data_IF_831647532938
#
_entry.id   IF_831647532938
#
_cell.length_a   1.000
_cell.length_b   1.000
_cell.length_c   1.000
_cell.angle_alpha   90.00
_cell.angle_beta   90.00
_cell.angle_gamma   90.00
#
_symmetry.space_group_name_H-M   'P 1'
#
loop_
_entity.id
_entity.type
_entity.pdbx_description
1 polymer ?
#
# COMPACT_ATOMS: atom_id res chain seq x y z
N UNK A 1 -31.09 -7.02 -14.74
CA UNK A 1 -30.75 -7.82 -13.98
C UNK A 1 -29.24 -7.27 -12.97
N UNK A 2 -28.85 -7.87 -11.89
CA UNK A 2 -27.58 -6.83 -11.32
C UNK A 2 -26.69 -7.31 -12.11
N UNK A 3 -26.36 -5.91 -12.67
CA UNK A 3 -25.14 -5.81 -13.41
C UNK A 3 -23.24 -5.77 -12.66
N UNK A 4 -22.40 -7.06 -12.85
CA UNK A 4 -21.56 -7.13 -11.67
C UNK A 4 -20.50 -5.97 -11.81
N UNK A 5 -20.51 -5.05 -12.60
CA UNK A 5 -19.70 -3.69 -12.66
C UNK A 5 -19.99 -2.88 -11.96
N UNK A 6 -21.46 -2.78 -11.88
CA UNK A 6 -22.30 -1.85 -11.28
C UNK A 6 -22.27 -2.37 -9.43
N UNK A 7 -22.38 -3.41 -9.41
CA UNK A 7 -22.35 -3.76 -7.93
C UNK A 7 -20.98 -3.74 -7.21
N UNK A 8 -19.78 -4.08 -8.27
CA UNK A 8 -18.70 -3.28 -7.68
C UNK A 8 -18.64 -1.40 -7.25
N UNK A 9 -18.95 -0.89 -8.42
CA UNK A 9 -18.66 0.34 -7.86
C UNK A 9 -19.55 0.78 -6.81
N UNK A 10 -21.06 0.24 -6.61
CA UNK A 10 -21.65 0.54 -5.59
C UNK A 10 -21.09 -0.07 -4.03
N UNK A 11 -20.16 -1.05 -4.26
CA UNK A 11 -18.92 -1.39 -2.92
C UNK A 11 -18.02 -0.68 -2.60
N UNK A 12 -17.58 -0.08 -3.64
CA UNK A 12 -16.23 1.22 -3.57
C UNK A 12 -17.05 2.27 -2.87
N UNK A 13 -17.96 2.68 -3.42
CA UNK A 13 -19.02 3.64 -3.21
C UNK A 13 -19.53 3.84 -1.51
N UNK A 14 -20.18 2.36 -0.93
CA UNK A 14 -19.91 2.04 -0.14
C UNK A 14 -18.94 2.28 0.99
N UNK A 15 -17.74 1.69 0.55
CA UNK A 15 -16.31 2.11 1.21
C UNK A 15 -15.72 3.26 1.46
N UNK A 16 -16.07 4.23 0.70
CA UNK A 16 -15.66 5.90 0.71
C UNK A 16 -16.92 6.62 1.42
N UNK A 17 -18.03 6.34 1.23
CA UNK A 17 -19.35 6.86 1.73
C UNK A 17 -20.65 6.06 2.31
N UNK A 18 -20.12 5.04 3.63
CA UNK A 18 -21.40 4.17 4.16
C UNK A 18 -22.37 4.74 4.02
N UNK A 19 -22.49 5.66 4.60
CA UNK A 19 -23.96 6.49 4.79
C UNK A 19 -24.47 6.48 3.83
N UNK A 20 -24.39 6.78 2.29
CA UNK A 20 -24.74 7.07 1.14
C UNK A 20 -25.04 5.78 0.44
N UNK A 21 -24.74 4.23 1.09
CA UNK A 21 -25.23 3.14 0.36
C UNK A 21 -25.54 2.71 1.33
N UNK A 22 -27.36 2.91 1.35
CA UNK A 22 -28.00 1.62 2.22
C UNK A 22 -28.45 0.10 2.16
N UNK A 23 -28.07 -0.17 1.13
CA UNK A 23 -27.63 -1.44 0.08
C UNK A 23 -27.01 -2.51 0.66
N UNK A 24 -27.41 -3.79 0.89
CA UNK A 24 -26.68 -4.42 1.26
C UNK A 24 -26.13 -5.75 0.44
N UNK A 25 -24.70 -5.21 0.23
CA UNK A 25 -23.67 -5.80 -0.49
C UNK A 25 -23.01 -6.95 -0.01
N UNK A 26 -22.47 -8.10 -0.87
CA UNK A 26 -21.83 -9.31 -0.17
C UNK A 26 -20.09 -8.74 0.16
N UNK A 27 -20.29 -9.57 1.63
CA UNK A 27 -18.84 -9.24 2.32
C UNK A 27 -17.64 -9.60 1.46
N UNK A 28 -17.80 -10.40 0.54
CA UNK A 28 -16.51 -11.02 0.09
C UNK A 28 -16.17 -10.48 -1.26
N UNK A 29 -14.93 -9.55 -0.94
CA UNK A 29 -14.48 -8.76 -2.44
C UNK A 29 -13.89 -9.95 -3.29
N UNK A 30 -14.51 -9.70 -4.49
CA UNK A 30 -13.91 -10.12 -5.83
C UNK A 30 -13.18 -9.27 -6.89
N UNK A 31 -12.32 -9.34 -7.45
CA UNK A 31 -12.27 -8.32 -8.42
C UNK A 31 -12.90 -8.53 -9.45
N UNK A 32 -13.73 -7.33 -9.12
CA UNK A 32 -14.87 -7.40 -10.13
C UNK A 32 -14.28 -6.53 -11.79
N UNK A 33 -13.11 -5.57 -11.35
CA UNK A 33 -12.70 -4.95 -12.28
C UNK A 33 -11.51 -5.52 -13.02
N UNK A 34 -10.96 -6.35 -13.90
CA UNK A 34 -9.98 -6.79 -14.14
C UNK A 34 -9.25 -6.27 -14.85
N UNK A 35 -8.00 -5.44 -14.43
CA UNK A 35 -7.03 -4.72 -15.08
C UNK A 35 -6.66 -5.59 -16.95
N UNK A 36 -7.21 -4.54 -17.65
CA UNK A 36 -6.95 -5.07 -19.01
C UNK A 36 -5.37 -4.26 -19.63
N UNK A 37 -4.40 -3.78 -18.48
CA UNK A 37 -3.76 -2.62 -19.06
C UNK A 37 -2.45 -3.52 -18.84
N UNK A 38 -2.22 -4.55 -18.78
CA UNK A 38 -1.08 -5.78 -19.01
C UNK A 38 -0.29 -5.22 -20.51
N UNK A 39 -1.13 -5.55 -21.59
CA UNK A 39 -0.57 -5.44 -22.84
C UNK A 39 -0.41 -3.45 -23.12
N UNK A 40 -1.24 -2.40 -22.40
CA UNK A 40 -1.38 -1.36 -22.01
C UNK A 40 0.33 -0.86 -21.50
N UNK A 41 0.31 -1.35 -20.36
CA UNK A 41 1.76 -0.84 -19.79
C UNK A 41 2.61 -2.13 -20.24
N UNK A 42 3.25 -2.72 -21.29
CA UNK A 42 4.03 -3.02 -21.94
C UNK A 42 4.24 -2.30 -23.25
N UNK A 43 3.45 -1.96 -23.69
CA UNK A 43 3.32 -0.76 -24.80
C UNK A 43 4.30 0.80 -24.69
N UNK A 44 3.01 1.29 -23.30
CA UNK A 44 3.77 2.83 -22.71
C UNK A 44 5.08 2.40 -22.75
N UNK A 45 5.70 1.27 -21.54
CA UNK A 45 7.06 1.15 -21.13
C UNK A 45 8.34 0.97 -22.54
N UNK A 46 7.49 0.43 -23.54
CA UNK A 46 8.51 0.24 -24.76
C UNK A 46 8.64 1.30 -25.53
N UNK A 47 7.60 2.25 -25.85
CA UNK A 47 7.46 3.66 -26.39
C UNK A 47 8.36 4.52 -25.27
N UNK A 48 8.48 4.56 -23.88
CA UNK A 48 9.26 5.17 -22.89
C UNK A 48 10.69 4.77 -23.29
N UNK A 49 10.96 3.73 -23.01
CA UNK A 49 12.64 3.03 -23.25
C UNK A 49 13.49 3.79 -24.66
N UNK A 50 12.82 3.67 -25.70
CA UNK A 50 12.78 4.46 -26.83
C UNK A 50 13.18 5.45 -26.86
N UNK A 51 12.01 6.78 -25.80
CA UNK A 51 12.46 8.27 -26.51
C UNK A 51 13.51 8.19 -24.98
N UNK A 52 13.66 7.27 -24.11
CA UNK A 52 15.05 7.94 -23.01
C UNK A 52 16.59 7.33 -23.57
N UNK A 53 16.53 6.31 -25.24
CA UNK A 53 17.60 5.76 -25.95
C UNK A 53 17.99 7.07 -26.70
N UNK A 54 16.80 8.06 -27.15
CA UNK A 54 16.94 8.64 -28.44
C UNK A 54 17.55 10.39 -28.02
N UNK A 55 17.66 10.29 -26.61
CA UNK A 55 17.92 11.97 -26.30
C UNK A 55 19.19 12.13 -26.37
N UNK A 56 20.21 12.95 -27.44
CA UNK A 56 21.66 13.25 -27.40
C UNK A 56 21.38 14.39 -26.32
N UNK A 57 22.71 13.88 -24.92
CA UNK A 57 22.75 14.41 -23.89
C UNK A 57 23.51 16.07 -24.34
N UNK A 58 22.66 17.08 -23.76
CA UNK A 58 23.69 18.35 -23.36
C UNK A 58 24.22 18.45 -22.20
N UNK A 59 26.03 18.32 -22.75
CA UNK A 59 26.51 18.73 -21.23
C UNK A 59 26.49 20.10 -20.58
N UNK A 60 26.40 20.21 -19.57
CA UNK A 60 26.26 21.37 -18.21
C UNK A 60 27.50 21.91 -18.39
N UNK A 61 27.80 22.90 -19.23
CA UNK A 61 28.22 24.10 -18.65
C UNK A 61 28.40 25.06 -17.59
N UNK A 62 28.56 24.44 -16.12
CA UNK A 62 28.92 25.11 -14.92
C UNK A 62 28.88 26.38 -14.85
N UNK A 63 27.63 27.02 -14.38
CA UNK A 63 28.30 28.60 -14.10
C UNK A 63 26.61 28.91 -13.07
N UNK A 64 26.64 28.69 -11.27
CA UNK A 64 25.50 29.46 -10.85
C UNK A 64 25.21 28.92 -10.07
N UNK A 65 24.69 29.15 -9.00
CA UNK A 65 24.54 28.93 -7.32
C UNK A 65 22.65 29.14 -7.71
N UNK A 66 22.46 27.75 -7.98
CA UNK A 66 21.07 27.31 -7.30
C UNK A 66 20.85 25.72 -7.96
N UNK A 67 20.81 24.38 -7.70
CA UNK A 67 20.55 23.38 -7.90
C UNK A 67 19.20 23.32 -8.80
N UNK A 68 19.02 23.07 -10.35
CA UNK A 68 18.30 22.45 -10.99
C UNK A 68 17.26 21.25 -10.44
N UNK A 69 16.30 21.80 -9.57
CA UNK A 69 15.51 20.70 -9.70
C UNK A 69 15.24 19.89 -11.08
N UNK A 70 16.17 18.71 -11.29
CA UNK A 70 15.66 17.66 -12.27
C UNK A 70 13.94 17.49 -12.38
N UNK A 71 13.34 18.25 -13.35
CA UNK A 71 12.04 17.45 -13.48
C UNK A 71 11.68 16.43 -14.28
N UNK A 72 12.42 15.60 -14.02
CA UNK A 72 11.59 13.81 -14.08
C UNK A 72 10.12 13.48 -13.79
N UNK A 73 9.39 14.00 -14.73
CA UNK A 73 8.48 13.62 -14.55
C UNK A 73 7.83 12.07 -14.47
N UNK A 74 7.68 11.85 -13.22
CA UNK A 74 7.52 10.23 -13.04
C UNK A 74 6.23 9.91 -13.19
N UNK A 75 5.73 9.22 -14.44
CA UNK A 75 4.38 7.93 -14.71
C UNK A 75 4.73 6.60 -14.26
N UNK A 76 4.08 6.24 -13.23
CA UNK A 76 3.79 4.66 -12.57
C UNK A 76 2.88 4.76 -11.79
N UNK A 77 1.30 5.33 -11.75
CA UNK A 77 0.52 6.38 -11.21
C UNK A 77 -0.43 4.88 -9.83
N UNK A 78 0.08 3.36 -10.14
CA UNK A 78 -0.49 2.42 -9.13
C UNK A 78 0.69 2.30 -8.37
N UNK A 79 1.66 1.66 -8.87
CA UNK A 79 2.84 1.07 -7.36
C UNK A 79 3.97 2.14 -6.77
N UNK A 80 4.46 3.37 -7.41
CA UNK A 80 4.80 4.33 -6.96
C UNK A 80 3.77 4.85 -5.62
N UNK A 81 3.50 4.57 -4.50
CA UNK A 81 2.63 5.27 -3.65
C UNK A 81 3.10 6.57 -3.52
N UNK A 82 2.35 7.74 -4.38
CA UNK A 82 2.55 9.23 -4.79
C UNK A 82 3.03 9.48 -3.70
N UNK A 83 4.02 10.61 -3.55
CA UNK A 83 4.07 11.39 -2.76
C UNK A 83 2.82 12.43 -2.59
N UNK A 84 2.37 13.06 -1.78
CA UNK A 84 1.11 14.01 -1.63
C UNK A 84 1.88 14.90 -1.91
N UNK A 85 1.05 15.52 -3.09
CA UNK A 85 1.96 16.30 -4.49
C UNK A 85 1.68 17.49 -3.90
N UNK A 86 2.98 18.56 -3.58
CA UNK A 86 2.49 20.07 -3.20
C UNK A 86 2.06 20.69 -4.56
N UNK A 87 0.09 20.95 -4.12
CA UNK A 87 -0.05 22.49 -5.04
C UNK A 87 0.44 23.53 -4.54
N UNK A 88 1.26 24.22 -5.43
CA UNK A 88 1.53 25.48 -5.22
C UNK A 88 0.03 25.80 -6.01
N UNK A 89 -0.30 26.54 -5.15
CA UNK A 89 -1.80 27.52 -5.61
C UNK A 89 -0.55 29.28 -5.47
N UNK A 90 -0.56 28.47 -7.44
CA UNK A 90 -0.66 30.56 -7.99
C UNK A 90 -2.23 30.66 -8.15
N UNK A 91 -2.32 31.77 -7.19
CA UNK A 91 -2.81 33.02 -7.13
C UNK A 91 -2.50 33.67 -7.94
N UNK A 92 -3.18 33.88 -8.98
CA UNK A 92 -4.09 35.24 -10.03
C UNK A 92 -5.28 34.97 -10.29
N UNK A 93 -6.03 35.77 -9.90
CA UNK A 93 -7.46 36.81 -10.49
C UNK A 93 -8.08 35.82 -11.72
N UNK A 94 -9.33 35.07 -11.14
CA UNK A 94 -10.27 35.79 -12.51
C UNK A 94 -11.64 35.70 -11.51
N UNK A 95 -12.42 36.43 -11.34
CA UNK A 95 -14.12 36.55 -10.94
C UNK A 95 -14.84 35.73 -11.74
N UNK A 96 -16.30 35.24 -11.13
CA UNK A 96 -17.36 35.40 -11.08
C UNK A 96 -17.65 33.99 -12.23
N UNK A 97 -18.11 32.87 -11.92
CA UNK A 97 -19.46 32.59 -12.30
C UNK A 97 -19.57 31.29 -10.89
N UNK A 98 -20.98 31.71 -10.75
CA UNK A 98 -21.92 30.87 -9.94
C UNK A 98 -21.79 29.54 -10.26
N UNK A 99 -21.49 28.28 -9.18
CA UNK A 99 -21.99 26.95 -9.04
C UNK A 99 -22.13 26.61 -7.60
N UNK A 100 -23.37 26.39 -7.57
CA UNK A 100 -23.95 26.40 -5.72
C UNK A 100 -23.05 24.85 -5.80
N UNK A 101 -22.36 25.22 -4.34
CA UNK A 101 -21.45 24.32 -4.20
C UNK A 101 -22.12 23.64 -2.82
N UNK A 102 -23.04 22.66 -2.85
CA UNK A 102 -23.81 22.33 -2.16
C UNK A 102 -23.00 21.04 -1.14
N UNK A 103 -21.48 21.17 -1.00
CA UNK A 103 -20.42 20.73 -0.05
C UNK A 103 -19.81 21.80 0.68
N UNK A 104 -19.83 22.94 1.04
CA UNK A 104 -18.97 23.70 1.85
C UNK A 104 -18.86 23.14 3.49
N UNK A 105 -18.68 22.21 3.83
CA UNK A 105 -18.28 21.73 4.55
C UNK A 105 -17.28 21.25 5.35
N UNK A 106 -16.63 22.52 6.50
CA UNK A 106 -15.16 22.76 6.78
C UNK A 106 -14.12 22.52 5.82
N UNK A 107 -13.26 23.70 5.33
CA UNK A 107 -11.80 24.10 5.34
C UNK A 107 -10.91 23.23 5.89
N UNK A 108 -11.01 21.87 5.05
CA UNK A 108 -9.62 20.44 4.95
C UNK A 108 -8.49 20.82 5.00
N UNK A 109 -7.62 20.45 6.07
CA UNK A 109 -6.41 20.58 5.64
C UNK A 109 -6.06 19.47 4.67
N UNK A 110 -5.35 19.64 3.59
CA UNK A 110 -4.53 19.11 2.52
C UNK A 110 -3.18 18.38 3.30
N UNK A 111 -3.23 17.22 2.80
CA UNK A 111 -2.05 16.41 3.34
C UNK A 111 -1.13 16.70 3.01
N UNK A 112 -0.85 16.92 1.70
CA UNK A 112 0.55 17.55 1.26
C UNK A 112 0.98 18.61 1.74
N UNK A 113 0.62 19.56 2.80
CA UNK A 113 1.04 20.85 3.19
C UNK A 113 1.55 20.27 5.12
N UNK A 114 1.62 18.83 5.49
CA UNK A 114 2.01 18.24 6.71
C UNK A 114 3.29 17.74 6.22
N UNK A 115 3.76 18.49 6.94
CA UNK A 115 5.08 18.39 6.95
C UNK A 115 6.32 17.96 8.35
N UNK A 116 5.12 18.61 9.32
CA UNK A 116 6.18 18.38 10.56
C UNK A 116 4.69 17.80 11.80
N UNK A 117 4.91 16.70 12.76
CA UNK A 117 4.27 16.65 13.84
C UNK A 117 3.55 17.87 14.41
N UNK A 118 4.10 19.03 14.90
CA UNK A 118 3.53 19.89 15.48
C UNK A 118 2.09 20.74 14.23
N UNK A 119 1.76 20.33 13.16
CA UNK A 119 0.97 20.75 12.19
C UNK A 119 0.15 19.78 12.17
N UNK A 120 0.53 18.43 12.26
CA UNK A 120 -0.80 17.03 12.63
C UNK A 120 -1.58 17.82 13.79
N UNK A 121 -0.93 17.60 15.10
CA UNK A 121 -1.16 18.09 15.82
C UNK A 121 -2.20 19.59 16.15
N UNK A 122 -2.17 20.62 15.70
CA UNK A 122 -2.68 21.40 15.15
C UNK A 122 -4.23 21.37 14.34
N UNK A 123 -3.69 20.53 13.10
CA UNK A 123 -4.99 19.99 11.98
C UNK A 123 -5.25 18.80 11.92
N UNK A 124 -5.30 18.36 13.25
CA UNK A 124 -6.03 16.63 13.28
C UNK A 124 -7.59 16.74 12.87
N UNK A 125 -7.82 17.51 13.71
CA UNK A 125 -9.15 17.86 13.41
C UNK A 125 -9.66 18.66 12.48
N UNK A 126 -8.92 18.74 11.33
CA UNK A 126 -9.27 19.00 9.97
C UNK A 126 -8.89 18.16 8.79
N UNK A 127 -7.79 17.12 9.04
CA UNK A 127 -7.14 16.51 8.53
C UNK A 127 -8.20 15.00 7.63
N UNK A 128 -8.00 15.03 6.63
CA UNK A 128 -8.83 13.99 5.63
C UNK A 128 -8.20 13.00 4.95
N UNK A 129 -8.04 12.16 5.23
CA UNK A 129 -7.06 10.93 4.64
C UNK A 129 -7.45 11.01 2.76
N UNK A 130 -5.85 10.83 1.91
CA UNK A 130 -5.82 10.95 0.80
C UNK A 130 -6.99 9.82 0.00
N UNK A 131 -7.84 10.07 -1.09
CA UNK A 131 -8.42 9.28 -2.09
C UNK A 131 -7.38 7.85 -2.20
N UNK A 132 -6.26 8.32 -2.08
CA UNK A 132 -4.73 7.30 -2.55
C UNK A 132 -4.39 6.80 -1.15
N UNK A 133 -5.35 5.78 -0.77
CA UNK A 133 -4.72 5.15 0.19
C UNK A 133 -3.08 4.92 0.47
N UNK A 134 -2.66 4.15 -0.99
CA UNK A 134 -1.25 3.93 -0.89
C UNK A 134 -0.37 4.74 -0.17
N UNK A 135 -0.56 6.33 -0.47
CA UNK A 135 0.12 7.22 0.41
C UNK A 135 0.38 6.95 1.17
N UNK A 136 -0.65 6.85 2.35
CA UNK A 136 -0.39 6.81 3.86
C UNK A 136 0.57 5.63 3.93
N UNK A 137 1.04 4.82 3.32
CA UNK A 137 2.02 3.42 3.89
C UNK A 137 3.50 4.21 3.77
N UNK A 138 3.83 4.84 3.54
CA UNK A 138 5.25 6.07 2.86
C UNK A 138 5.54 7.22 3.91
N UNK A 139 3.90 7.64 4.20
CA UNK A 139 3.86 8.81 5.53
C UNK A 139 3.95 8.30 6.80
N UNK A 140 4.86 8.56 7.60
CA UNK A 140 4.59 8.30 8.62
C UNK A 140 4.09 9.45 9.40
N UNK A 141 3.92 10.38 9.38
CA UNK A 141 2.53 11.85 9.73
C UNK A 141 1.50 11.24 9.48
N UNK A 142 0.82 10.74 8.61
CA UNK A 142 0.15 9.58 8.29
C UNK A 142 -0.55 8.12 8.98
N UNK A 143 0.63 7.52 9.20
CA UNK A 143 0.32 6.14 10.02
C UNK A 143 0.69 6.66 10.89
N UNK A 144 0.64 7.36 11.94
CA UNK A 144 0.55 8.22 13.04
C UNK A 144 -0.47 8.85 13.49
N UNK A 145 -1.97 9.31 13.03
CA UNK A 145 -2.74 9.47 12.34
C UNK A 145 -3.84 8.56 12.52
N UNK A 146 -3.43 7.69 11.47
CA UNK A 146 -3.94 6.42 11.38
C UNK A 146 -4.29 5.50 12.86
N UNK A 147 -3.35 5.75 13.51
CA UNK A 147 -3.31 5.20 14.62
C UNK A 147 -4.21 5.84 15.68
N UNK A 148 -4.13 7.03 15.65
CA UNK A 148 -5.16 7.75 16.61
C UNK A 148 -6.69 7.92 16.23
N UNK A 149 -6.97 7.60 15.17
CA UNK A 149 -8.73 7.71 14.27
C UNK A 149 -9.08 6.32 14.82
N UNK A 150 -10.45 6.57 15.66
CA UNK A 150 -11.09 5.25 16.12
C UNK A 150 -11.89 4.95 14.55
N UNK A 151 -12.39 5.99 13.39
CA UNK A 151 -12.65 5.07 12.46
C UNK A 151 -12.09 4.58 11.51
N UNK A 152 -13.42 3.18 11.69
CA UNK A 152 -12.99 2.31 11.13
C UNK A 152 -12.93 2.04 9.62
N UNK A 153 -13.79 2.82 8.76
CA UNK A 153 -13.66 3.44 7.48
C UNK A 153 -12.23 3.79 6.98
N UNK A 154 -11.79 4.16 7.44
CA UNK A 154 -10.28 4.55 7.03
C UNK A 154 -9.42 3.53 6.93
N UNK A 155 -9.41 2.31 8.02
CA UNK A 155 -9.14 0.74 7.93
C UNK A 155 -9.18 0.36 6.81
N UNK A 156 -10.24 0.29 6.57
CA UNK A 156 -11.14 -0.51 5.41
C UNK A 156 -10.80 -0.18 4.33
N UNK A 157 -10.58 1.41 3.96
CA UNK A 157 -10.29 1.70 2.60
C UNK A 157 -8.76 1.36 2.59
N UNK A 158 -7.88 1.10 3.16
CA UNK A 158 -6.58 1.23 3.47
C UNK A 158 -6.40 -0.57 3.27
N UNK A 159 -7.12 -1.31 3.59
CA UNK A 159 -7.28 -2.81 3.38
C UNK A 159 -7.63 -3.32 2.15
N UNK A 160 -8.98 -2.36 1.90
CA UNK A 160 -9.24 -2.95 0.33
C UNK A 160 -8.13 -2.45 -0.92
N UNK A 161 -7.30 -1.00 -0.49
CA UNK A 161 -6.99 -0.83 -1.74
C UNK A 161 -5.63 -1.52 -2.08
N UNK A 162 -4.71 -2.05 -0.64
CA UNK A 162 -4.41 -2.65 -0.37
C UNK A 162 -4.07 -4.58 -0.82
N UNK A 163 -5.22 -4.69 -0.45
CA UNK A 163 -5.40 -6.03 -1.16
C UNK A 163 -6.15 -6.00 -2.66
N UNK A 164 -6.37 -5.12 -3.39
CA UNK A 164 -6.40 -5.04 -4.45
C UNK A 164 -5.06 -5.12 -4.95
N UNK A 165 -4.29 -4.20 -4.68
CA UNK A 165 -2.77 -3.74 -5.28
C UNK A 165 -2.39 -5.02 -4.97
N UNK A 166 -2.04 -5.82 -4.23
CA UNK A 166 -1.42 -7.31 -3.79
C UNK A 166 -1.77 -8.31 -4.46
N UNK A 167 -3.54 -8.24 -5.06
CA UNK A 167 -3.76 -9.47 -5.69
C UNK A 167 -3.93 -8.75 -7.24
N UNK A 168 -3.63 -7.75 -7.74
CA UNK A 168 -2.93 -7.11 -9.07
C UNK A 168 -2.00 -7.71 -9.17
N UNK A 169 -1.08 -7.44 -8.28
CA UNK A 169 0.63 -7.10 -9.03
C UNK A 169 1.04 -8.58 -8.16
N UNK A 170 0.44 -9.58 -7.44
CA UNK A 170 1.07 -10.98 -7.36
C UNK A 170 0.21 -11.49 -8.52
N UNK A 171 0.92 -11.79 -9.43
CA UNK A 171 1.23 -12.51 -10.62
C UNK A 171 2.26 -13.81 -10.80
N UNK A 172 2.69 -13.39 -9.78
CA UNK A 172 4.09 -14.64 -9.92
C UNK A 172 5.01 -14.10 -10.97
N UNK A 173 5.35 -12.72 -11.32
CA UNK A 173 5.89 -12.46 -12.64
C UNK A 173 5.41 -13.02 -13.65
N UNK A 174 4.65 -12.45 -13.96
CA UNK A 174 3.92 -12.60 -15.63
C UNK A 174 5.61 -12.00 -16.40
N UNK A 175 5.94 -12.89 -16.97
CA UNK A 175 7.30 -13.39 -17.62
C UNK A 175 7.90 -12.06 -18.53
N UNK A 176 9.31 -11.95 -18.56
CA UNK A 176 9.93 -11.24 -18.70
C UNK A 176 10.54 -9.42 -18.32
N UNK A 177 10.00 -9.26 -17.35
CA UNK A 177 10.05 -7.88 -16.64
C UNK A 177 11.16 -7.76 -15.79
N UNK A 178 12.32 -7.69 -15.15
CA UNK A 178 13.24 -7.30 -14.31
C UNK A 178 12.32 -6.22 -13.97
N UNK A 179 12.26 -5.47 -14.00
CA UNK A 179 11.45 -4.09 -14.23
C UNK A 179 10.16 -4.15 -13.13
N UNK A 180 9.31 -5.30 -13.03
CA UNK A 180 8.29 -5.36 -12.38
C UNK A 180 8.61 -5.65 -11.27
N UNK A 181 9.07 -7.12 -10.85
CA UNK A 181 10.00 -7.63 -9.80
C UNK A 181 10.16 -6.55 -8.92
N UNK A 182 11.06 -5.58 -9.28
CA UNK A 182 11.97 -4.61 -8.30
C UNK A 182 10.64 -3.54 -8.03
N UNK A 183 10.00 -3.01 -8.86
CA UNK A 183 8.52 -2.39 -8.34
C UNK A 183 8.16 -2.77 -7.49
N UNK A 184 7.54 -4.43 -7.44
CA UNK A 184 6.84 -5.01 -6.76
C UNK A 184 7.93 -5.35 -5.23
N UNK A 185 8.77 -5.63 -5.06
CA UNK A 185 9.71 -5.41 -4.12
C UNK A 185 10.05 -3.93 -3.12
N UNK A 186 9.87 -2.84 -4.11
CA UNK A 186 9.79 -2.08 -3.15
C UNK A 186 8.66 -1.69 -2.58
N UNK A 187 7.12 -2.21 -3.22
CA UNK A 187 6.52 -1.70 -2.70
C UNK A 187 6.09 -2.59 -1.38
N UNK A 188 6.29 -4.08 -1.36
CA UNK A 188 6.44 -4.84 -0.06
C UNK A 188 7.33 -4.24 0.93
N UNK A 189 8.75 -3.77 0.57
CA UNK A 189 9.09 -3.18 1.21
C UNK A 189 8.49 -1.52 1.85
N UNK A 190 8.21 -0.98 1.61
CA UNK A 190 7.46 -0.08 2.26
C UNK A 190 6.01 -0.92 2.94
N UNK A 191 5.39 -1.38 2.87
CA UNK A 191 4.13 -2.21 3.19
C UNK A 191 5.01 -2.63 4.83
N UNK A 192 6.17 -3.39 4.68
CA UNK A 192 6.85 -3.78 5.99
C UNK A 192 7.61 -2.50 6.79
N UNK A 193 7.57 -1.67 5.95
CA UNK A 193 8.52 -0.41 6.97
C UNK A 193 6.95 0.01 7.80
N UNK A 194 5.81 0.16 6.95
CA UNK A 194 4.83 0.47 7.69
C UNK A 194 3.93 -0.78 8.75
N UNK A 195 4.74 -1.86 8.95
CA UNK A 195 4.47 -2.79 9.77
C UNK A 195 4.79 -2.49 10.99
N UNK A 196 6.32 -2.76 10.76
CA UNK A 196 7.43 -2.13 11.80
C UNK A 196 7.12 -1.28 12.35
N UNK A 197 6.64 -0.10 11.58
CA UNK A 197 6.11 1.35 12.01
C UNK A 197 5.21 0.87 13.43
N UNK A 198 4.04 0.58 12.43
CA UNK A 198 2.92 0.47 13.69
C UNK A 198 2.92 -0.79 14.85
N UNK A 199 3.64 -1.28 14.16
CA UNK A 199 3.85 -2.58 15.01
C UNK A 199 2.57 -3.58 15.21
N UNK A 200 2.18 -3.39 14.12
CA UNK A 200 0.75 -4.31 13.57
C UNK A 200 1.17 -4.58 12.49
N UNK A 201 0.49 -6.28 11.64
CA UNK A 201 0.98 -6.69 10.44
C UNK A 201 -0.55 -6.15 10.12
N UNK A 202 -1.02 -5.91 8.58
CA UNK A 202 -2.36 -5.80 7.66
C UNK A 202 -2.85 -7.25 7.76
N UNK A 203 -4.30 -7.24 7.34
CA UNK A 203 -4.87 -8.15 7.04
C UNK A 203 -4.91 -8.43 5.91
N UNK A 204 -4.31 -7.52 5.43
CA UNK A 204 -4.30 -7.32 3.26
C UNK A 204 -3.06 -8.45 3.26
N UNK A 205 -2.20 -8.30 4.25
CA UNK A 205 -1.16 -9.14 3.84
C UNK A 205 -0.76 -10.14 4.14
N UNK A 206 -1.30 -10.75 5.63
CA UNK A 206 -2.11 -12.45 6.06
C UNK A 206 -2.85 -12.59 4.45
N UNK A 207 -3.90 -12.53 4.43
CA UNK A 207 -5.01 -12.72 3.34
C UNK A 207 -4.09 -13.14 2.01
N UNK A 208 -3.55 -12.22 1.83
CA UNK A 208 -2.19 -12.55 0.27
C UNK A 208 -1.44 -13.27 0.66
N UNK A 209 -0.76 -13.46 1.96
CA UNK A 209 0.25 -14.71 2.26
C UNK A 209 -0.30 -16.02 2.17
N UNK A 210 -1.51 -16.55 2.51
CA UNK A 210 -2.50 -17.51 3.11
C UNK A 210 -2.30 -18.06 1.51
N UNK A 211 -2.70 -16.97 0.65
CA UNK A 211 -2.81 -17.28 -0.77
C UNK A 211 -2.39 -17.62 -1.96
N UNK A 212 -0.66 -16.95 -1.08
CA UNK A 212 0.00 -17.30 -2.62
C UNK A 212 1.29 -18.19 -1.63
N UNK A 213 1.22 -18.42 -0.44
CA UNK A 213 2.36 -18.86 0.22
C UNK A 213 2.39 -20.34 -0.96
N UNK A 214 1.35 -21.32 -0.68
CA UNK A 214 1.01 -22.39 -1.72
C UNK A 214 1.32 -22.59 -2.52
N UNK A 215 1.60 -22.22 -3.58
CA UNK A 215 2.06 -21.43 -5.02
C UNK A 215 3.41 -21.46 -5.27
N UNK A 216 4.19 -20.67 -3.88
CA UNK A 216 5.42 -20.08 -3.89
C UNK A 216 7.00 -21.14 -4.54
N UNK A 217 7.38 -20.27 -5.00
CA UNK A 217 8.52 -21.13 -5.62
C UNK A 217 9.88 -20.94 -4.85
N UNK A 218 9.87 -19.62 -3.82
CA UNK A 218 10.90 -19.19 -2.97
C UNK A 218 12.06 -18.23 -3.13
N UNK A 219 11.91 -18.24 -4.61
CA UNK A 219 12.65 -16.93 -5.63
C UNK A 219 11.92 -16.12 -5.28
N UNK A 220 11.10 -15.65 -5.83
CA UNK A 220 10.69 -13.81 -6.02
C UNK A 220 10.33 -13.33 -4.60
N UNK A 221 11.01 -12.25 -4.75
CA UNK A 221 11.14 -11.40 -3.22
C UNK A 221 10.80 -12.03 -1.89
N UNK A 222 12.07 -13.11 -1.78
CA UNK A 222 12.42 -13.50 -0.78
C UNK A 222 12.48 -13.11 0.43
N UNK A 223 13.34 -11.97 0.34
CA UNK A 223 13.78 -11.25 1.68
C UNK A 223 11.79 -10.85 2.16
N UNK A 224 11.22 -9.93 1.51
CA UNK A 224 10.28 -8.98 1.41
C UNK A 224 8.98 -10.16 1.83
N UNK A 225 9.03 -11.12 1.34
CA UNK A 225 7.79 -12.54 1.38
C UNK A 225 8.10 -12.33 3.10
N UNK A 226 9.38 -13.02 3.52
CA UNK A 226 9.32 -13.87 4.30
C UNK A 226 9.35 -12.81 5.75
N UNK A 227 10.06 -11.66 5.62
CA UNK A 227 9.61 -10.05 6.53
C UNK A 227 8.39 -9.99 6.55
N UNK A 228 7.23 -10.12 5.85
CA UNK A 228 5.96 -9.87 5.69
C UNK A 228 5.52 -11.45 6.57
N UNK A 229 5.83 -12.42 6.41
CA UNK A 229 5.57 -13.52 7.29
C UNK A 229 5.82 -13.51 8.89
N UNK A 230 6.90 -12.27 9.33
CA UNK A 230 7.03 -12.39 10.28
C UNK A 230 6.05 -11.24 11.68
N UNK A 231 5.23 -10.35 10.21
CA UNK A 231 3.96 -9.92 11.05
C UNK A 231 2.60 -10.67 11.24
N UNK A 232 2.59 -11.68 10.68
CA UNK A 232 1.69 -12.49 10.51
C UNK A 232 0.90 -12.50 11.96
N UNK A 233 -0.40 -12.32 12.12
CA UNK A 233 -1.18 -12.25 13.88
C UNK A 233 -0.83 -13.83 14.19
N UNK A 234 -1.41 -13.80 15.24
CA UNK A 234 -1.22 -15.67 16.12
C UNK A 234 -2.82 -15.72 15.47
N UNK A 235 -2.92 -16.74 15.09
CA UNK A 235 -4.36 -17.39 15.03
C UNK A 235 -4.37 -18.79 15.13
N UNK A 236 -5.63 -19.30 14.97
CA UNK A 236 -5.16 -20.83 15.78
C UNK A 236 -4.54 -21.60 14.85
N UNK A 237 -4.17 -22.67 15.40
CA UNK A 237 -2.95 -23.65 15.09
C UNK A 237 -3.03 -24.55 13.85
N UNK A 238 -4.46 -24.74 14.00
CA UNK A 238 -4.84 -25.56 12.91
C UNK A 238 -4.64 -24.58 11.59
N UNK A 239 -5.39 -23.59 11.22
CA UNK A 239 -5.07 -22.39 10.65
C UNK A 239 -3.71 -22.08 9.95
N UNK A 240 -2.98 -21.83 10.67
CA UNK A 240 -1.49 -21.67 10.66
C UNK A 240 -1.05 -22.56 10.12
N UNK A 241 -1.25 -23.72 10.48
CA UNK A 241 -0.74 -25.47 10.04
C UNK A 241 -0.78 -25.54 9.04
N UNK A 242 -2.17 -25.17 8.18
CA UNK A 242 -2.46 -25.23 6.65
C UNK A 242 -1.58 -24.53 5.49
N UNK A 243 -1.97 -23.17 6.38
CA UNK A 243 -2.02 -22.00 5.44
C UNK A 243 -0.41 -21.30 5.70
N UNK A 244 -0.15 -21.60 6.43
CA UNK A 244 1.84 -21.13 7.06
C UNK A 244 2.47 -21.83 6.76
N UNK A 245 2.48 -23.33 7.76
CA UNK A 245 3.85 -23.77 7.28
C UNK A 245 3.81 -25.14 7.21
N UNK A 246 2.20 -25.39 6.44
CA UNK A 246 2.60 -26.91 5.52
C UNK A 246 3.59 -26.06 3.93
N UNK A 247 2.90 -25.14 3.82
CA UNK A 247 3.84 -24.17 2.26
C UNK A 247 5.06 -24.35 2.23
N UNK A 248 5.49 -23.35 3.80
CA UNK A 248 6.88 -23.37 4.02
C UNK A 248 7.92 -24.69 4.40
N UNK A 249 7.03 -24.91 4.90
CA UNK A 249 8.05 -26.75 5.19
C UNK A 249 8.23 -27.11 3.51
N UNK A 250 7.38 -27.31 2.76
CA UNK A 250 7.47 -27.87 1.24
C UNK A 250 9.05 -27.10 0.90
N UNK A 251 8.68 -25.94 1.17
CA UNK A 251 9.58 -25.28 0.45
C UNK A 251 11.20 -25.33 1.40
N UNK A 252 11.03 -25.57 2.53
CA UNK A 252 12.23 -25.56 3.10
C UNK A 252 13.16 -26.80 3.31
N UNK A 253 12.10 -28.01 3.24
CA UNK A 253 12.88 -29.32 2.64
C UNK A 253 13.72 -29.55 1.09
N UNK A 254 13.14 -28.94 0.14
CA UNK A 254 13.87 -28.78 -1.34
C UNK A 254 14.40 -27.35 -1.52
N UNK A 255 14.62 -26.76 -0.88
CA UNK A 255 15.91 -25.66 -0.65
C UNK A 255 16.85 -25.48 -0.21
N UNK A 256 17.95 -24.63 -0.92
CA UNK A 256 19.23 -24.38 -0.05
C UNK A 256 19.53 -24.34 1.53
N UNK A 257 20.95 -24.23 2.29
CA UNK A 257 20.60 -23.99 3.57
C UNK A 257 20.44 -22.50 3.63
N UNK A 258 21.16 -21.48 2.82
CA UNK A 258 20.57 -20.53 2.99
C UNK A 258 19.06 -19.87 3.16
N UNK A 259 18.11 -20.30 2.34
CA UNK A 259 16.67 -20.32 2.06
C UNK A 259 16.84 -20.86 3.68
N UNK A 260 16.79 -22.36 3.78
CA UNK A 260 16.38 -22.43 5.37
C UNK A 260 16.80 -21.69 6.41
N UNK A 261 17.93 -21.32 6.47
CA UNK A 261 18.10 -20.08 7.53
C UNK A 261 17.39 -18.58 7.39
N UNK A 262 17.11 -18.34 6.09
CA UNK A 262 16.34 -17.50 6.27
C UNK A 262 14.99 -17.15 6.74
N UNK A 263 14.24 -18.74 6.21
CA UNK A 263 12.94 -19.12 6.94
C UNK A 263 13.08 -19.47 8.27
N UNK A 264 14.18 -20.14 9.21
CA UNK A 264 14.22 -19.94 10.26
C UNK A 264 14.56 -18.61 11.57
N UNK A 265 14.92 -17.68 10.62
CA UNK A 265 15.16 -15.78 11.22
C UNK A 265 13.69 -15.68 11.25
N UNK A 266 12.98 -15.54 9.80
CA UNK A 266 11.69 -15.20 9.53
C UNK A 266 10.79 -15.09 11.13
N UNK A 267 10.29 -17.14 11.18
CA UNK A 267 9.88 -17.73 12.15
C UNK A 267 10.31 -17.37 13.52
N UNK A 268 11.52 -17.04 13.44
CA UNK A 268 11.74 -16.36 14.92
C UNK A 268 11.51 -14.88 15.11
N UNK A 269 11.98 -14.09 14.38
CA UNK A 269 11.23 -12.84 14.25
C UNK A 269 9.44 -12.57 14.51
N UNK A 270 8.64 -13.76 13.70
CA UNK A 270 7.17 -13.67 13.82
C UNK A 270 7.12 -14.21 15.42
N UNK A 271 7.80 -15.31 16.45
CA UNK A 271 7.69 -15.08 17.48
C UNK A 271 7.92 -14.00 18.55
N UNK A 272 8.91 -13.39 17.95
CA UNK A 272 9.26 -12.44 18.61
C UNK A 272 8.56 -10.94 19.09
N UNK A 273 7.53 -10.70 17.45
CA UNK A 273 6.46 -10.31 17.44
C UNK A 273 5.18 -10.48 18.26
N UNK A 274 4.85 -11.60 18.01
CA UNK A 274 4.04 -12.00 19.06
C UNK A 274 3.95 -11.87 20.48
N UNK A 275 5.20 -11.98 20.89
CA UNK A 275 5.92 -11.78 21.98
C UNK A 275 6.04 -10.84 23.04
N UNK A 276 5.99 -9.73 21.75
CA UNK A 276 6.11 -8.09 22.33
C UNK A 276 4.28 -7.66 22.16
N UNK A 277 3.92 -8.06 21.15
CA UNK A 277 2.16 -8.24 21.38
C UNK A 277 1.56 -8.58 22.54
N UNK A 278 1.92 -9.71 22.92
CA UNK A 278 1.32 -9.94 24.27
C UNK A 278 1.70 -9.53 25.60
N UNK A 279 3.35 -8.71 25.73
CA UNK A 279 3.32 -8.33 26.71
C UNK A 279 2.94 -6.69 27.06
N UNK A 280 2.47 -5.99 25.57
CA UNK A 280 1.81 -4.59 25.62
C UNK A 280 0.78 -5.30 25.65
N UNK A 281 -0.19 -6.17 25.78
CA UNK A 281 -2.05 -6.48 25.93
C UNK A 281 -1.91 -6.70 28.15
N UNK A 282 -0.58 -7.29 28.36
CA UNK A 282 -0.79 -7.22 29.72
C UNK A 282 -0.19 -5.95 30.18
N UNK A 283 0.52 -5.18 30.33
CA UNK A 283 1.00 -4.02 30.69
C UNK A 283 -0.75 -2.99 30.50
N UNK A 284 -1.56 -3.28 29.29
CA UNK A 284 -2.98 -2.33 29.45
C UNK A 284 -3.75 -3.16 30.38
N UNK A 285 -3.87 -4.12 30.46
CA UNK A 285 -4.62 -5.34 31.88
C UNK A 285 -4.47 -4.44 33.14
N UNK A 286 -3.13 -4.55 33.42
CA UNK A 286 -2.54 -4.04 34.57
C UNK A 286 -2.61 -2.85 35.44
N UNK A 287 -3.07 -1.47 34.72
CA UNK A 287 -3.63 -0.26 34.55
C UNK A 287 -4.88 -0.24 34.44
N UNK A 288 -5.94 -0.82 34.82
CA UNK A 288 -7.32 -1.10 34.69
C UNK A 288 -7.70 -1.46 35.62
#
# INVERSE_FOLDING_TARGET
GVQPHLQALLSLYKLFCPELVTITLPGKMKAYFKNSEGPWKAAINAVRQRNQENSPAPQPLFLGTAQPQSRKRKWNSQLIIPASSKTKNNLEEDREKNHVDLYSTNESFPVEQLQTFSQLLQNIHRLEFPSQMGSVLTNPLLLHYMNCVKDESVSLRLYYWMGQTLQEECTWCVADSYQYEEEFKDFLENVYKAECFLQEGFSSCEEFLYKSLPLWDGFCCRSQVLRLVSWIPLSNFSEMKSQLYDPLAQLFFTSSLYFKCSVLESLKELLQNWLNWHVSHLDSESDS
#
